data_IF_552520517486
#
_entry.id   IF_552520517486
#
_cell.length_a   1.000
_cell.length_b   1.000
_cell.length_c   1.000
_cell.angle_alpha   90.00
_cell.angle_beta   90.00
_cell.angle_gamma   90.00
#
_symmetry.space_group_name_H-M   'P 1'
#
loop_
_entity.id
_entity.type
_entity.pdbx_description
1 polymer ?
#
# COMPACT_ATOMS: atom_id res chain seq x y z
N UNK A 1 17.84 42.03 44.84
CA UNK A 1 16.85 41.55 43.83
C UNK A 1 17.18 41.04 42.57
N UNK A 2 17.79 39.61 42.87
CA UNK A 2 18.10 38.73 41.93
C UNK A 2 16.74 38.41 40.95
N UNK A 3 16.74 38.56 39.37
CA UNK A 3 15.58 38.34 38.36
C UNK A 3 16.24 37.08 38.18
N UNK A 4 15.13 35.99 37.97
CA UNK A 4 15.47 35.26 37.78
C UNK A 4 14.40 35.04 36.53
N UNK A 5 15.69 34.44 35.84
CA UNK A 5 15.15 34.22 34.22
C UNK A 5 13.99 32.91 34.33
N UNK A 6 13.12 33.32 33.77
CA UNK A 6 12.18 32.27 33.31
C UNK A 6 12.54 31.48 32.04
N UNK A 7 13.70 29.88 31.43
CA UNK A 7 13.59 29.57 30.24
C UNK A 7 12.20 29.68 30.19
N UNK A 8 12.14 29.97 28.90
CA UNK A 8 10.68 29.74 27.97
C UNK A 8 11.19 28.14 27.28
N UNK A 9 10.53 27.20 27.49
CA UNK A 9 10.43 26.07 26.95
C UNK A 9 10.08 26.33 25.24
N UNK A 10 10.88 26.14 24.27
CA UNK A 10 10.11 26.24 23.14
C UNK A 10 10.54 24.28 22.69
N UNK A 11 9.13 23.63 22.89
CA UNK A 11 8.98 22.60 21.99
C UNK A 11 9.75 22.10 20.69
N UNK A 12 10.83 21.14 21.03
CA UNK A 12 11.11 20.91 19.73
C UNK A 12 10.78 19.95 18.14
N UNK A 13 10.22 20.95 17.36
CA UNK A 13 9.28 20.46 16.20
C UNK A 13 10.14 19.17 15.95
N UNK A 14 9.01 17.90 16.43
CA UNK A 14 9.28 16.95 15.73
C UNK A 14 9.14 17.23 14.54
N UNK A 15 10.37 16.43 13.98
CA UNK A 15 10.46 16.61 12.37
C UNK A 15 9.93 15.48 12.08
N UNK A 16 8.92 14.74 11.24
CA UNK A 16 8.85 13.21 10.75
C UNK A 16 9.89 12.28 10.06
N UNK A 17 10.42 11.46 9.98
CA UNK A 17 11.21 10.71 9.39
C UNK A 17 10.35 10.07 8.07
N UNK A 18 11.27 9.94 7.15
CA UNK A 18 11.49 9.98 6.02
C UNK A 18 12.12 8.96 5.26
N UNK A 19 11.29 8.17 4.32
CA UNK A 19 12.65 7.76 2.50
C UNK A 19 12.16 8.13 1.95
N UNK A 20 13.68 8.93 0.88
CA UNK A 20 13.01 9.41 -0.35
C UNK A 20 13.45 8.06 -1.62
N UNK A 21 12.59 7.95 -1.92
CA UNK A 21 12.72 6.44 -3.56
C UNK A 21 12.30 7.08 -4.31
N UNK A 22 14.02 7.34 -5.03
CA UNK A 22 13.77 7.96 -6.74
C UNK A 22 13.49 6.43 -7.31
N UNK A 23 13.13 6.69 -8.92
CA UNK A 23 12.96 5.56 -9.55
C UNK A 23 11.96 4.93 -9.88
N UNK A 24 10.60 5.56 -9.20
CA UNK A 24 9.42 4.91 -8.99
C UNK A 24 8.76 5.56 -10.09
N UNK A 25 8.50 3.89 -10.90
CA UNK A 25 7.23 3.88 -11.80
C UNK A 25 6.32 3.42 -11.85
N UNK A 26 5.20 4.67 -12.19
CA UNK A 26 4.02 4.38 -11.66
C UNK A 26 3.14 5.10 -12.65
N UNK A 27 1.97 5.07 -13.35
CA UNK A 27 1.36 5.04 -14.13
C UNK A 27 2.24 5.33 -15.76
N UNK A 28 2.81 4.47 -15.46
CA UNK A 28 3.99 5.33 -16.81
C UNK A 28 5.48 6.43 -16.75
N UNK A 29 5.11 7.13 -15.04
CA UNK A 29 5.49 8.38 -15.14
C UNK A 29 6.82 7.46 -13.71
N UNK A 30 8.06 7.65 -14.18
CA UNK A 30 9.42 8.20 -13.05
C UNK A 30 9.21 8.96 -12.30
N UNK A 31 9.16 8.92 -10.91
CA UNK A 31 9.13 9.70 -10.17
C UNK A 31 9.86 9.73 -8.71
N UNK A 32 10.24 11.06 -7.91
CA UNK A 32 10.34 10.07 -6.41
C UNK A 32 9.52 10.30 -5.49
N UNK A 33 9.43 9.12 -4.73
CA UNK A 33 8.44 9.08 -3.56
C UNK A 33 9.23 9.36 -2.26
N UNK A 34 8.59 10.36 -1.07
CA UNK A 34 8.94 9.69 -0.21
C UNK A 34 7.73 8.98 1.22
N UNK A 35 8.26 7.97 1.55
CA UNK A 35 7.26 7.08 2.34
C UNK A 35 7.84 7.38 3.66
N UNK A 36 6.84 7.57 4.37
CA UNK A 36 6.63 8.12 6.01
C UNK A 36 6.93 7.09 7.25
N UNK A 37 7.93 7.41 8.07
CA UNK A 37 7.94 6.45 9.14
C UNK A 37 6.82 6.06 9.87
N UNK A 38 5.70 7.41 10.18
CA UNK A 38 4.51 7.36 11.06
C UNK A 38 3.54 6.71 9.72
N UNK A 39 2.92 6.07 9.75
CA UNK A 39 1.51 5.15 9.24
C UNK A 39 0.64 5.95 9.52
N UNK A 40 -0.97 6.06 8.66
CA UNK A 40 -2.05 6.76 9.40
C UNK A 40 -3.05 5.92 10.20
N UNK A 41 -3.14 6.83 10.64
CA UNK A 41 -4.38 5.86 11.61
C UNK A 41 -4.93 4.50 11.54
N UNK A 42 -5.12 3.75 12.06
CA UNK A 42 -6.14 2.78 11.34
C UNK A 42 -7.42 3.32 11.59
N UNK A 43 -8.01 3.18 10.74
CA UNK A 43 -9.65 3.65 10.80
C UNK A 43 -10.38 2.39 9.64
N UNK A 44 -11.80 2.98 9.25
CA UNK A 44 -12.41 2.52 8.16
C UNK A 44 -11.92 3.08 6.97
N UNK A 45 -12.01 2.11 5.55
CA UNK A 45 -11.44 2.65 4.29
C UNK A 45 -12.16 4.03 3.79
N UNK A 46 -13.37 4.06 4.54
CA UNK A 46 -14.14 5.13 3.78
C UNK A 46 -13.82 6.86 4.36
N UNK A 47 -13.15 6.62 6.00
CA UNK A 47 -12.53 7.52 6.81
C UNK A 47 -11.49 7.33 6.33
N UNK A 48 -10.40 6.49 6.21
CA UNK A 48 -8.86 6.90 5.48
C UNK A 48 -9.02 7.42 4.25
N UNK A 49 -9.94 6.87 3.51
CA UNK A 49 -10.32 8.21 1.93
C UNK A 49 -10.24 9.87 2.56
N UNK A 50 -11.10 9.89 2.66
CA UNK A 50 -11.57 11.53 3.13
C UNK A 50 -10.19 11.98 4.16
N UNK A 51 -9.43 11.04 5.19
CA UNK A 51 -8.51 11.70 5.33
C UNK A 51 -7.40 11.81 4.41
N UNK A 52 -6.90 10.89 3.55
CA UNK A 52 -6.08 11.18 2.24
C UNK A 52 -7.26 12.39 1.29
N UNK A 53 -7.60 12.73 1.16
CA UNK A 53 -7.95 13.66 0.64
C UNK A 53 -7.90 14.61 0.96
N UNK A 54 -7.93 15.11 2.64
CA UNK A 54 -7.50 16.22 3.35
C UNK A 54 -6.50 16.32 2.94
N UNK A 55 -5.45 15.58 3.80
CA UNK A 55 -4.18 15.28 3.86
C UNK A 55 -3.25 15.61 2.18
N UNK A 56 -4.00 15.16 0.92
CA UNK A 56 -3.17 15.60 -0.19
C UNK A 56 -3.67 17.31 -0.22
N UNK A 57 -4.90 17.61 -0.37
CA UNK A 57 -4.92 19.07 -0.85
C UNK A 57 -4.14 20.00 0.10
N UNK A 58 -3.71 19.76 1.21
CA UNK A 58 -3.07 20.26 2.01
C UNK A 58 -1.77 20.16 1.74
N UNK A 59 -1.00 18.80 1.08
CA UNK A 59 0.06 18.99 0.05
C UNK A 59 0.96 17.93 1.48
N UNK A 60 0.37 17.38 2.33
CA UNK A 60 0.81 16.47 3.22
C UNK A 60 0.51 15.35 2.36
N UNK A 61 2.02 14.08 3.35
CA UNK A 61 1.50 12.89 2.92
C UNK A 61 0.38 11.70 3.30
N UNK A 62 -0.22 10.88 1.99
CA UNK A 62 -1.69 10.55 1.97
C UNK A 62 -1.40 9.46 1.49
N UNK A 63 -3.11 8.83 1.47
CA UNK A 63 -2.50 7.03 0.73
C UNK A 63 -1.99 6.73 -0.61
N UNK A 64 -1.91 6.07 -0.76
CA UNK A 64 -1.71 5.58 -2.33
C UNK A 64 -2.05 4.09 -2.32
N UNK A 65 -2.68 4.15 -3.70
CA UNK A 65 -3.09 2.77 -4.49
C UNK A 65 -2.26 1.81 -3.99
N UNK A 66 -2.49 0.20 -4.20
CA UNK A 66 -2.01 -1.04 -4.28
C UNK A 66 -0.46 -0.79 -5.47
N UNK A 67 -1.06 -0.49 -6.60
CA UNK A 67 0.03 -0.51 -7.77
C UNK A 67 1.15 0.62 -7.57
N UNK A 68 0.88 1.87 -6.95
CA UNK A 68 1.91 2.75 -5.95
C UNK A 68 2.54 2.09 -4.76
N UNK A 69 1.83 1.35 -3.88
CA UNK A 69 2.58 1.01 -3.58
C UNK A 69 3.77 0.09 -3.34
N UNK A 70 3.10 -1.02 -4.31
CA UNK A 70 4.27 -1.83 -5.37
C UNK A 70 4.79 -1.50 -6.01
N UNK A 71 4.82 -0.40 -6.81
CA UNK A 71 5.79 0.44 -7.38
C UNK A 71 6.97 1.01 -6.67
N UNK A 72 6.84 1.84 -5.04
CA UNK A 72 7.46 1.84 -4.27
C UNK A 72 8.06 0.75 -3.50
N UNK A 73 7.74 -0.52 -3.58
CA UNK A 73 8.66 -1.80 -2.94
C UNK A 73 9.43 -2.43 -4.03
N UNK A 74 9.15 -1.98 -5.29
CA UNK A 74 10.17 -2.50 -6.21
C UNK A 74 11.45 -1.40 -6.58
N UNK A 75 11.27 -0.01 -6.53
CA UNK A 75 12.25 0.72 -6.51
C UNK A 75 12.85 1.02 -5.42
N UNK A 76 12.64 0.58 -4.53
CA UNK A 76 13.29 0.12 -2.88
C UNK A 76 13.91 -1.16 -3.21
N UNK A 77 13.89 -2.15 -3.27
CA UNK A 77 14.36 -3.40 -3.84
C UNK A 77 15.62 -3.29 -5.09
N UNK A 78 15.51 -2.34 -5.96
CA UNK A 78 16.47 -2.06 -6.66
C UNK A 78 17.23 -1.03 -6.02
N UNK A 79 17.27 -0.12 -5.20
CA UNK A 79 18.26 0.50 -4.15
C UNK A 79 18.51 -0.54 -3.22
N UNK A 80 18.98 -1.67 -3.03
CA UNK A 80 18.82 -2.16 -1.87
C UNK A 80 20.41 -2.60 -1.70
N UNK A 81 20.92 -2.35 -2.99
CA UNK A 81 22.90 -2.68 -3.09
C UNK A 81 23.74 -1.33 -2.91
N UNK A 82 22.70 -0.48 -3.43
CA UNK A 82 23.42 0.78 -3.69
C UNK A 82 23.30 1.45 -2.30
N UNK A 83 22.40 1.87 -1.17
CA UNK A 83 22.39 2.69 -0.23
C UNK A 83 22.41 1.88 1.15
N UNK A 84 23.38 0.89 1.91
CA UNK A 84 22.66 -0.02 2.34
C UNK A 84 22.14 0.17 3.89
N UNK A 85 22.85 1.46 4.67
CA UNK A 85 21.54 1.60 5.47
C UNK A 85 20.33 1.93 5.65
N UNK A 86 20.29 2.97 4.81
CA UNK A 86 19.24 3.85 4.51
C UNK A 86 18.31 3.09 4.36
N UNK A 87 18.53 2.04 2.98
CA UNK A 87 17.35 1.31 2.37
C UNK A 87 17.24 -0.38 3.25
N UNK A 88 18.15 -0.16 4.52
CA UNK A 88 17.65 -1.13 5.14
C UNK A 88 16.92 -0.77 6.02
N UNK A 89 17.18 0.54 6.83
CA UNK A 89 15.82 1.31 7.96
C UNK A 89 14.88 1.15 7.15
N UNK A 90 14.67 1.66 5.64
CA UNK A 90 13.25 1.68 5.32
C UNK A 90 12.95 0.06 5.10
N UNK A 91 13.80 -1.18 4.95
CA UNK A 91 13.14 -2.71 4.56
C UNK A 91 12.45 -2.92 6.40
N UNK A 92 13.21 -3.01 7.31
CA UNK A 92 12.87 -3.00 8.72
C UNK A 92 11.65 -2.62 8.70
N UNK A 93 11.33 -1.37 8.36
CA UNK A 93 10.16 -0.32 8.75
C UNK A 93 8.85 -1.35 7.67
N UNK A 94 9.11 -1.57 6.60
CA UNK A 94 8.03 -2.32 5.77
C UNK A 94 7.86 -3.43 6.41
N UNK A 95 9.09 -4.13 6.87
CA UNK A 95 8.65 -5.47 7.28
C UNK A 95 7.62 -5.51 8.19
N UNK A 96 7.85 -4.40 9.21
CA UNK A 96 7.44 -4.19 10.30
C UNK A 96 5.88 -3.60 10.46
N UNK A 97 5.69 -2.73 9.15
CA UNK A 97 4.32 -2.32 9.59
C UNK A 97 3.81 -3.16 8.31
N UNK A 98 3.92 -4.09 7.99
CA UNK A 98 3.41 -4.90 6.87
C UNK A 98 2.32 -6.02 7.68
N UNK A 99 2.99 -6.21 9.22
CA UNK A 99 2.52 -6.97 10.06
C UNK A 99 0.79 -6.70 10.56
N UNK A 100 1.11 -5.59 10.13
CA UNK A 100 -0.33 -4.68 10.77
C UNK A 100 -1.44 -4.52 9.92
N UNK A 101 -0.84 -5.61 9.04
CA UNK A 101 -2.09 -5.27 7.73
C UNK A 101 -2.18 -3.98 7.00
N UNK A 102 -1.30 -3.14 6.68
CA UNK A 102 -1.84 -1.56 5.88
C UNK A 102 -3.17 -1.91 4.50
N UNK A 103 -4.12 -1.18 4.89
CA UNK A 103 -5.01 -1.01 3.74
C UNK A 103 -4.29 0.58 2.63
N UNK A 104 -4.78 0.08 1.42
CA UNK A 104 -4.33 1.09 0.25
C UNK A 104 -5.98 1.59 -0.23
N UNK A 105 -5.59 2.86 -0.96
CA UNK A 105 -6.56 3.51 -1.51
C UNK A 105 -7.41 2.72 -2.50
N UNK A 106 -7.13 1.34 -2.90
CA UNK A 106 -7.86 0.50 -3.56
C UNK A 106 -9.16 -0.35 -2.75
N UNK A 107 -10.24 -0.37 -3.39
CA UNK A 107 -11.72 -1.08 -3.53
C UNK A 107 -11.47 -1.92 -4.59
N UNK A 108 -12.03 -3.26 -4.13
CA UNK A 108 -13.13 -4.35 -5.75
C UNK A 108 -14.18 -4.54 -5.40
N UNK A 109 -15.04 -4.11 -5.81
CA UNK A 109 -16.44 -4.50 -6.09
C UNK A 109 -16.33 -5.81 -6.88
N UNK A 110 -16.80 -6.75 -6.15
CA UNK A 110 -17.30 -8.21 -6.81
C UNK A 110 -18.80 -7.95 -7.41
N UNK A 111 -18.87 -8.40 -8.45
CA UNK A 111 -20.20 -8.15 -9.01
C UNK A 111 -20.56 -9.32 -8.77
N UNK A 112 -21.75 -9.60 -9.14
CA UNK A 112 -22.83 -10.86 -9.73
C UNK A 112 -22.67 -11.91 -10.57
N UNK A 113 -22.82 -12.99 -10.73
CA UNK A 113 -23.05 -13.46 -11.80
C UNK A 113 -23.07 -12.85 -13.01
N UNK A 114 -22.17 -13.25 -14.23
CA UNK A 114 -22.63 -12.38 -15.73
C UNK A 114 -21.82 -11.44 -15.53
N UNK A 115 -21.47 -10.34 -14.53
CA UNK A 115 -20.87 -9.09 -14.47
C UNK A 115 -18.89 -9.51 -14.19
N UNK A 116 -18.12 -8.29 -14.85
CA UNK A 116 -17.01 -8.07 -14.46
C UNK A 116 -17.04 -7.08 -13.37
N UNK A 117 -15.78 -7.93 -12.06
CA UNK A 117 -15.55 -7.30 -11.24
C UNK A 117 -14.49 -6.08 -11.28
N UNK A 118 -15.09 -4.56 -10.45
CA UNK A 118 -14.65 -3.78 -10.55
C UNK A 118 -13.22 -3.62 -9.62
N UNK A 119 -12.13 -3.17 -9.91
CA UNK A 119 -10.72 -2.86 -9.09
C UNK A 119 -10.64 -0.96 -9.55
N UNK A 120 -11.23 -0.35 -7.85
CA UNK A 120 -11.18 0.97 -8.14
C UNK A 120 -10.18 1.30 -7.25
N UNK A 121 -8.78 2.01 -8.19
CA UNK A 121 -7.77 2.69 -7.34
C UNK A 121 -7.68 4.30 -7.17
N UNK A 122 -7.39 4.68 -6.16
CA UNK A 122 -7.69 5.87 -5.53
C UNK A 122 -9.37 6.38 -5.15
N UNK A 123 -9.96 4.97 -4.67
CA UNK A 123 -11.46 5.12 -4.10
C UNK A 123 -11.55 6.23 -3.77
N UNK A 124 -12.15 6.92 -4.57
CA UNK A 124 -12.94 8.14 -3.48
C UNK A 124 -12.20 9.38 -3.53
N UNK A 125 -11.29 9.59 -4.47
CA UNK A 125 -10.44 10.80 -4.82
C UNK A 125 -10.66 11.36 -5.75
N UNK A 126 -10.44 12.22 -6.84
CA UNK A 126 -10.20 12.87 -8.00
C UNK A 126 -9.25 12.05 -8.66
N UNK A 127 -8.39 11.60 -8.59
CA UNK A 127 -7.62 10.60 -9.69
C UNK A 127 -7.97 9.25 -9.10
N UNK A 128 -8.88 8.79 -8.80
CA UNK A 128 -10.10 7.82 -9.27
C UNK A 128 -9.81 7.06 -10.41
N UNK A 129 -9.59 5.65 -10.79
CA UNK A 129 -9.63 5.04 -11.87
C UNK A 129 -10.40 3.61 -11.80
N UNK A 130 -10.99 3.30 -12.72
CA UNK A 130 -11.27 1.58 -12.39
C UNK A 130 -10.96 0.63 -13.70
N UNK A 131 -10.06 -0.45 -13.29
CA UNK A 131 -9.83 -1.55 -14.05
C UNK A 131 -11.33 -2.57 -14.29
N UNK A 132 -11.98 -3.37 -15.15
CA UNK A 132 -12.57 -4.37 -14.93
C UNK A 132 -12.22 -5.18 -15.16
N UNK A 133 -12.33 -6.44 -14.69
CA UNK A 133 -12.38 -7.83 -15.01
C UNK A 133 -12.46 -8.69 -13.92
N UNK A 134 -12.38 -10.61 -14.30
CA UNK A 134 -12.42 -11.31 -13.06
C UNK A 134 -11.46 -11.40 -11.77
N UNK A 135 -12.02 -11.11 -10.68
CA UNK A 135 -11.24 -10.81 -9.88
C UNK A 135 -10.99 -12.10 -9.07
N UNK A 136 -12.39 -12.68 -8.89
CA UNK A 136 -12.70 -13.84 -8.32
C UNK A 136 -11.94 -14.88 -8.52
N UNK A 137 -11.46 -16.14 -7.74
CA UNK A 137 -10.81 -17.35 -8.25
C UNK A 137 -10.02 -17.74 -6.85
N UNK A 138 -9.47 -18.99 -6.97
CA UNK A 138 -8.76 -19.38 -6.11
C UNK A 138 -7.50 -18.38 -5.27
N UNK A 139 -7.73 -18.56 -3.56
CA UNK A 139 -6.87 -18.51 -2.85
C UNK A 139 -5.41 -19.20 -3.45
N UNK A 140 -4.31 -18.55 -3.36
CA UNK A 140 -3.11 -19.18 -3.42
C UNK A 140 -1.58 -18.39 -3.42
N UNK A 141 -0.21 -19.06 -3.66
CA UNK A 141 0.18 -19.07 -3.78
C UNK A 141 0.62 -17.94 -5.24
N UNK A 142 1.20 -17.18 -5.22
CA UNK A 142 1.30 -16.34 -6.92
C UNK A 142 2.13 -17.11 -7.85
N UNK A 143 2.66 -17.81 -7.50
CA UNK A 143 3.53 -18.52 -8.43
C UNK A 143 3.09 -19.73 -9.24
N UNK A 144 1.93 -20.09 -8.57
CA UNK A 144 1.10 -21.16 -8.92
C UNK A 144 -0.10 -20.51 -9.52
N UNK A 145 -0.52 -19.05 -9.67
CA UNK A 145 -1.37 -18.63 -9.79
C UNK A 145 -2.27 -18.59 -11.67
N UNK A 146 -3.33 -19.43 -12.15
CA UNK A 146 -3.61 -19.46 -13.24
C UNK A 146 -3.86 -18.03 -14.11
N UNK A 147 -4.57 -17.04 -13.38
CA UNK A 147 -4.94 -16.17 -14.28
C UNK A 147 -3.66 -14.65 -13.90
N UNK A 148 -2.90 -14.54 -14.28
CA UNK A 148 -1.95 -13.36 -14.07
C UNK A 148 -2.60 -12.10 -14.37
N UNK A 149 -3.69 -11.46 -15.23
CA UNK A 149 -3.86 -10.44 -15.11
C UNK A 149 -4.36 -9.80 -14.18
N UNK A 150 -4.87 -10.42 -12.92
CA UNK A 150 -4.86 -10.23 -11.63
C UNK A 150 -4.17 -9.19 -10.65
N UNK A 151 -2.44 -9.91 -11.24
CA UNK A 151 -1.32 -8.80 -10.45
C UNK A 151 -1.50 -7.90 -11.28
N UNK A 152 -1.71 -7.71 -12.87
CA UNK A 152 -1.59 -6.60 -13.75
C UNK A 152 -2.29 -5.43 -12.79
N UNK A 153 -3.69 -5.76 -12.82
CA UNK A 153 -4.70 -4.83 -12.18
C UNK A 153 -4.69 -4.17 -10.69
N UNK A 154 -4.07 -5.27 -9.87
CA UNK A 154 -3.34 -4.74 -8.60
C UNK A 154 -2.34 -4.60 -8.30
N UNK A 155 -1.15 -5.07 -9.43
CA UNK A 155 0.00 -4.32 -8.79
C UNK A 155 0.63 -3.56 -9.81
N UNK A 156 0.29 -3.74 -11.02
CA UNK A 156 0.49 -2.83 -12.04
C UNK A 156 1.27 -4.37 -12.81
N UNK A 157 1.77 -5.06 -12.62
CA UNK A 157 2.55 -6.28 -12.87
C UNK A 157 2.31 -7.74 -13.14
N UNK A 158 2.29 -8.56 -13.89
CA UNK A 158 1.79 -9.37 -14.12
C UNK A 158 3.70 -10.37 -13.87
N UNK A 159 4.70 -9.87 -13.89
CA UNK A 159 5.73 -10.51 -13.70
C UNK A 159 6.13 -11.09 -12.30
N UNK A 160 5.72 -12.16 -12.03
CA UNK A 160 5.29 -13.49 -10.70
C UNK A 160 7.00 -13.72 -10.08
N UNK A 161 8.10 -13.42 -11.23
CA UNK A 161 9.53 -13.42 -10.43
C UNK A 161 9.87 -12.31 -9.97
N UNK A 162 9.30 -11.43 -10.21
CA UNK A 162 9.82 -9.85 -9.88
C UNK A 162 9.02 -9.90 -8.20
N UNK A 163 7.53 -10.02 -8.53
CA UNK A 163 6.89 -10.33 -7.37
C UNK A 163 7.63 -11.37 -6.24
N UNK A 164 7.70 -12.30 -6.59
CA UNK A 164 8.57 -13.17 -5.38
C UNK A 164 9.71 -12.44 -5.20
N UNK A 165 10.38 -12.18 -5.90
CA UNK A 165 12.01 -11.70 -5.37
C UNK A 165 12.05 -10.28 -4.12
N UNK A 166 10.61 -9.44 -4.90
CA UNK A 166 11.01 -7.94 -4.19
C UNK A 166 9.95 -8.95 -2.55
N UNK A 167 8.99 -9.85 -2.36
CA UNK A 167 8.28 -10.30 -1.25
C UNK A 167 9.31 -11.05 -0.54
N UNK A 168 10.45 -12.01 -1.19
CA UNK A 168 11.28 -12.24 -0.27
C UNK A 168 12.32 -11.46 0.22
N UNK A 169 12.36 -10.18 -0.30
CA UNK A 169 13.61 -9.38 0.04
C UNK A 169 12.83 -8.58 1.25
N UNK A 170 11.45 -8.18 1.39
CA UNK A 170 10.86 -7.93 2.67
C UNK A 170 10.46 -8.59 3.85
N UNK A 171 10.29 -9.75 3.46
CA UNK A 171 9.44 -10.72 4.70
C UNK A 171 9.89 -12.44 4.11
N UNK A 172 11.29 -12.46 3.60
CA UNK A 172 11.70 -13.72 3.56
C UNK A 172 10.45 -15.29 3.09
N UNK A 173 9.67 -14.72 2.03
CA UNK A 173 8.53 -15.56 1.88
C UNK A 173 7.79 -15.29 0.22
N UNK A 174 7.87 -16.35 -0.58
CA UNK A 174 7.05 -15.68 -2.09
C UNK A 174 5.10 -15.08 -1.46
N UNK A 175 4.89 -14.21 -2.54
CA UNK A 175 3.46 -13.78 -2.43
C UNK A 175 2.77 -14.77 -2.18
N UNK A 176 1.46 -14.86 -1.24
CA UNK A 176 0.13 -14.91 -1.20
C UNK A 176 -0.74 -13.88 -2.02
N UNK A 177 -2.04 -14.66 -2.81
CA UNK A 177 -3.23 -13.88 -2.86
C UNK A 177 -4.64 -14.23 -2.31
N UNK A 178 -4.73 -13.61 -1.30
CA UNK A 178 -6.28 -13.73 -0.57
C UNK A 178 -7.09 -13.02 -1.30
N UNK A 179 -8.39 -13.84 -2.26
CA UNK A 179 -9.52 -12.95 -2.66
C UNK A 179 -10.73 -13.67 -2.57
N UNK A 180 -11.87 -13.32 -3.10
CA UNK A 180 -13.15 -14.14 -3.16
C UNK A 180 -12.95 -15.24 -4.19
N UNK A 181 -13.33 -16.66 -3.82
CA UNK A 181 -13.10 -17.88 -4.25
C UNK A 181 -14.59 -17.57 -5.58
N UNK A 182 -15.55 -17.67 -5.07
CA UNK A 182 -16.83 -17.56 -5.66
C UNK A 182 -17.56 -16.22 -6.21
N UNK A 183 -17.82 -16.51 -7.36
CA UNK A 183 -19.02 -14.94 -7.23
C UNK A 183 -20.04 -14.89 -6.39
N UNK A 184 -20.31 -13.71 -5.84
CA UNK A 184 -21.55 -13.64 -5.02
C UNK A 184 -22.92 -13.31 -5.37
N UNK A 185 -23.98 -13.89 -4.94
CA UNK A 185 -25.33 -12.98 -5.10
C UNK A 185 -25.36 -12.41 -5.76
N UNK A 186 -25.03 -11.04 -4.80
CA UNK A 186 -25.64 -9.63 -4.35
C UNK A 186 -23.89 -8.92 -4.86
N UNK A 187 -23.86 -7.55 -5.08
CA UNK A 187 -22.82 -6.93 -4.86
C UNK A 187 -21.91 -7.13 -3.88
N UNK A 188 -20.87 -7.22 -3.03
CA UNK A 188 -19.82 -7.48 -2.30
C UNK A 188 -18.71 -5.96 -2.62
N UNK A 189 -18.10 -5.98 -1.60
CA UNK A 189 -16.82 -4.87 -1.60
C UNK A 189 -15.51 -5.38 -0.85
N UNK A 190 -14.37 -5.32 -0.92
CA UNK A 190 -13.17 -5.41 -0.18
C UNK A 190 -12.15 -4.71 -0.40
N UNK A 191 -10.88 -4.28 0.42
CA UNK A 191 -10.04 -3.44 0.25
C UNK A 191 -9.22 -4.13 -0.16
N UNK A 192 -8.18 -3.54 -1.06
CA UNK A 192 -6.80 -4.15 -1.27
C UNK A 192 -6.13 -3.57 -0.14
N UNK A 193 -5.24 -4.82 0.43
CA UNK A 193 -4.16 -4.40 1.55
C UNK A 193 -2.63 -5.31 1.09
N UNK A 194 -1.99 -5.16 1.98
CA UNK A 194 -0.73 -5.95 2.08
C UNK A 194 -0.54 -6.17 3.41
N UNK A 195 -0.46 -7.79 3.61
CA UNK A 195 0.23 -7.91 5.37
C UNK A 195 0.88 -8.76 5.34
N UNK A 196 1.40 -9.43 6.45
CA UNK A 196 2.41 -9.95 6.51
C UNK A 196 2.18 -10.87 7.72
N UNK A 197 1.22 -12.16 7.52
CA UNK A 197 0.84 -13.43 8.08
C UNK A 197 1.87 -14.54 8.09
N UNK A 198 2.22 -14.69 9.66
CA UNK A 198 2.96 -15.95 9.43
C UNK A 198 4.53 -16.19 8.40
N UNK A 199 4.72 -14.93 8.45
CA UNK A 199 6.31 -14.74 7.92
C UNK A 199 5.44 -14.02 5.84
N UNK A 200 4.23 -14.19 5.98
CA UNK A 200 4.14 -14.25 4.22
C UNK A 200 3.23 -12.68 4.19
N UNK A 201 4.26 -12.51 2.73
CA UNK A 201 3.35 -11.09 1.88
C UNK A 201 2.48 -11.40 1.36
N UNK A 202 1.31 -10.95 2.18
CA UNK A 202 -0.09 -11.59 1.48
C UNK A 202 -0.77 -9.86 1.01
N UNK A 203 -1.29 -10.52 -0.48
CA UNK A 203 -1.90 -9.41 -0.94
C UNK A 203 -3.44 -10.17 -0.80
N UNK A 204 -3.90 -9.35 -0.20
CA UNK A 204 -5.42 -9.34 0.32
C UNK A 204 -6.59 -8.41 -0.30
N UNK A 205 -7.70 -8.92 -0.19
CA UNK A 205 -9.05 -8.25 -0.68
C UNK A 205 -9.99 -8.78 0.95
N UNK A 206 -10.00 -8.14 1.97
CA UNK A 206 -10.90 -8.10 3.03
C UNK A 206 -12.21 -7.60 2.85
N UNK A 207 -12.93 -8.51 3.43
CA UNK A 207 -14.16 -8.48 3.19
C UNK A 207 -14.51 -7.57 4.69
N UNK A 208 -15.59 -6.19 4.63
CA UNK A 208 -15.20 -5.56 5.87
C UNK A 208 -14.07 -4.94 5.87
N UNK A 209 -13.96 -3.23 5.68
CA UNK A 209 -12.77 -2.65 5.84
C UNK A 209 -12.70 -2.68 7.33
N UNK A 210 -11.61 -3.28 8.19
CA UNK A 210 -11.28 -3.70 9.28
C UNK A 210 -10.91 -2.19 9.73
N UNK A 211 -11.68 -1.86 11.15
CA UNK A 211 -11.27 -0.27 11.45
C UNK A 211 -9.60 -0.60 12.31
N UNK A 212 -9.03 -1.72 12.13
CA UNK A 212 -7.99 -2.16 12.90
C UNK A 212 -6.83 -2.08 11.76
N UNK A 213 -6.66 -1.94 10.86
CA UNK A 213 -5.99 -1.48 9.76
C UNK A 213 -4.97 -0.08 9.36
N UNK A 214 -4.08 0.38 9.56
CA UNK A 214 -2.88 1.45 9.76
C UNK A 214 -2.81 1.30 7.63
N UNK A 215 -2.65 2.56 7.24
CA UNK A 215 -2.05 2.63 5.94
C UNK A 215 -0.74 3.41 5.59
N UNK A 216 0.15 2.52 5.38
CA UNK A 216 1.52 3.56 4.63
C UNK A 216 1.14 5.71 4.16
N UNK A 217 1.56 5.88 3.94
CA UNK A 217 1.99 7.46 4.26
C UNK A 217 2.45 7.78 2.71
N UNK A 218 2.42 8.55 1.90
CA UNK A 218 3.31 8.76 0.97
C UNK A 218 2.88 10.38 0.20
N UNK A 219 4.21 10.66 -0.27
CA UNK A 219 3.99 12.22 -1.08
C UNK A 219 5.24 12.14 -2.45
N UNK A 220 4.81 12.46 -3.05
CA UNK A 220 5.34 12.79 -4.90
C UNK A 220 6.47 14.07 -4.40
N UNK A 221 7.70 13.60 -4.78
CA UNK A 221 8.75 14.96 -4.71
C UNK A 221 8.51 15.75 -6.02
N UNK A 222 8.98 17.01 -5.95
CA UNK A 222 8.96 17.43 -7.47
C UNK A 222 10.35 17.37 -7.84
#
# INVERSE_FOLDING_TARGET
MTKKSKSIYTPSVIIEGFWEIPGVNYKGKNKTYRIFEKMAPAMNHDDLTEYSIKEKKEGNPHLADSILHFSIFDASYKLRNKHSQDIEGLRKFLQSSLRKYPNTSTRVVYNPQEELDNIIHNYGTPDEYILRGNFVGDDGWIRNIKHKKVLTSLLGTDNIKKINEISQWLTNTNTYLWRLNSKPLQKDEGVVGFGAYSLRLSLYCDRFPANWCPAFRVLEVK
#
